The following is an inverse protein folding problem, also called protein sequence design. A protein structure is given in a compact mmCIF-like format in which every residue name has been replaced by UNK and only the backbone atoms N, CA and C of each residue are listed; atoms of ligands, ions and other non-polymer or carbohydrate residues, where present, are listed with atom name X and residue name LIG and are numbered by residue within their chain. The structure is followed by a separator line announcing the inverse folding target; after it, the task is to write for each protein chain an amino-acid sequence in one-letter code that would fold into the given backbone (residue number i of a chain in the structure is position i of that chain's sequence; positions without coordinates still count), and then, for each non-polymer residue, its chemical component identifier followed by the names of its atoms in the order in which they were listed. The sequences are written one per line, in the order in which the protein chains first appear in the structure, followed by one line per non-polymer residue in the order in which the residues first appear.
data_IF_933673274257
#
_entry.id   IF_933673274257
#
_cell.length_a   1.000
_cell.length_b   1.000
_cell.length_c   1.000
_cell.angle_alpha   90.00
_cell.angle_beta   90.00
_cell.angle_gamma   90.00
#
_symmetry.space_group_name_H-M   'P 1'
#
loop_
_entity.id
_entity.type
_entity.pdbx_description
1 polymer ?
#
# COMPACT_ATOMS: atom_id res chain seq x y z
N UNK A 1 10.41 12.25 -63.51
CA UNK A 1 10.31 13.20 -62.98
C UNK A 1 10.52 13.28 -61.38
N UNK A 2 11.67 14.32 -61.06
CA UNK A 2 12.63 14.01 -59.98
C UNK A 2 12.52 14.04 -58.40
N UNK A 3 12.80 13.00 -57.97
CA UNK A 3 13.21 12.78 -56.37
C UNK A 3 14.09 13.92 -56.18
N UNK A 4 13.95 14.97 -55.17
CA UNK A 4 14.84 15.93 -54.41
C UNK A 4 15.21 15.35 -53.02
N UNK A 5 16.31 15.02 -53.37
CA UNK A 5 17.14 15.57 -52.08
C UNK A 5 17.51 16.19 -51.61
N UNK A 6 17.13 16.61 -49.92
CA UNK A 6 17.51 17.68 -49.34
C UNK A 6 18.22 17.07 -48.26
N UNK A 7 19.29 16.51 -48.17
CA UNK A 7 20.35 16.76 -46.96
C UNK A 7 21.14 17.85 -47.50
N UNK A 8 21.28 18.72 -46.24
CA UNK A 8 22.39 19.42 -45.68
C UNK A 8 22.41 21.25 -44.93
N UNK A 9 22.42 20.49 -43.60
CA UNK A 9 23.22 21.38 -42.56
C UNK A 9 23.08 22.39 -42.44
N UNK A 10 22.33 23.05 -41.25
CA UNK A 10 23.23 23.57 -40.60
C UNK A 10 22.82 24.29 -39.22
N UNK A 11 23.57 23.95 -37.97
CA UNK A 11 23.81 24.19 -36.55
C UNK A 11 22.65 25.51 -36.05
N UNK A 12 22.03 25.53 -35.61
CA UNK A 12 21.42 26.66 -34.79
C UNK A 12 21.76 25.97 -33.20
N UNK A 13 22.58 26.59 -32.84
CA UNK A 13 22.59 26.53 -31.14
C UNK A 13 21.14 27.43 -30.85
N UNK A 14 20.03 26.69 -30.55
CA UNK A 14 19.50 27.25 -30.00
C UNK A 14 19.93 26.87 -27.95
N UNK A 15 20.60 27.85 -27.48
CA UNK A 15 20.02 27.91 -26.22
C UNK A 15 19.14 27.87 -25.43
N UNK A 16 18.27 26.69 -25.48
CA UNK A 16 17.20 26.46 -24.48
C UNK A 16 17.52 27.59 -23.40
N UNK A 17 17.47 28.48 -22.94
CA UNK A 17 17.37 29.13 -21.91
C UNK A 17 16.24 28.20 -20.70
N UNK A 18 16.44 27.33 -20.52
CA UNK A 18 15.53 26.22 -19.40
C UNK A 18 15.04 27.39 -18.56
N UNK A 19 13.26 28.08 -19.15
CA UNK A 19 12.43 28.54 -17.95
C UNK A 19 12.55 27.30 -16.63
N UNK A 20 13.19 27.48 -16.07
CA UNK A 20 13.37 26.99 -14.16
C UNK A 20 11.78 27.48 -14.22
N UNK A 21 10.49 27.22 -14.72
CA UNK A 21 9.91 27.42 -13.87
C UNK A 21 9.31 26.72 -12.16
N UNK A 22 10.55 27.16 -11.67
CA UNK A 22 10.59 26.95 -10.04
C UNK A 22 8.87 27.52 -9.71
N UNK A 23 8.20 26.52 -9.64
CA UNK A 23 6.87 26.54 -9.45
C UNK A 23 7.36 25.53 -7.58
N UNK A 24 7.55 26.92 -6.75
CA UNK A 24 7.75 26.22 -5.45
C UNK A 24 6.64 26.13 -4.88
N UNK A 25 5.88 24.36 -5.15
CA UNK A 25 4.69 23.69 -4.60
C UNK A 25 5.28 24.05 -3.16
N UNK A 26 4.44 24.46 -2.78
CA UNK A 26 3.89 24.48 -1.07
C UNK A 26 4.79 23.31 -0.42
N UNK A 27 5.42 24.13 0.89
CA UNK A 27 6.01 23.28 1.58
C UNK A 27 5.56 22.06 2.52
N UNK A 28 4.29 22.21 2.75
CA UNK A 28 3.25 21.14 3.25
C UNK A 28 3.62 20.06 2.49
N UNK A 29 3.04 19.36 1.60
CA UNK A 29 3.00 17.89 1.04
C UNK A 29 4.63 17.10 0.79
N UNK A 30 5.88 17.81 1.19
CA UNK A 30 7.05 17.69 0.54
C UNK A 30 7.86 16.68 1.84
N UNK A 31 7.30 16.58 2.93
CA UNK A 31 7.77 15.82 4.07
C UNK A 31 6.62 14.63 4.04
N UNK A 32 5.70 14.19 3.16
CA UNK A 32 4.96 12.76 3.46
C UNK A 32 5.39 11.83 2.13
N UNK A 33 5.43 10.70 2.96
CA UNK A 33 5.93 9.52 1.98
C UNK A 33 4.19 9.33 1.10
N UNK A 34 4.77 8.82 -0.21
CA UNK A 34 3.12 7.89 -1.05
C UNK A 34 3.71 6.63 -0.74
N UNK A 35 2.50 5.54 -1.06
CA UNK A 35 2.70 4.18 -1.17
C UNK A 35 1.86 3.80 -2.10
N UNK A 36 2.19 2.96 -2.71
CA UNK A 36 1.11 1.89 -3.44
C UNK A 36 1.19 0.70 -2.78
N UNK A 37 -0.09 0.47 -2.76
CA UNK A 37 -0.46 -1.26 -2.12
C UNK A 37 -1.45 -1.70 -3.07
N UNK A 38 -0.43 -3.25 -3.62
CA UNK A 38 -0.78 -4.15 -4.59
C UNK A 38 -1.57 -4.91 -4.22
N UNK A 39 -2.95 -5.40 -4.56
CA UNK A 39 -3.66 -6.80 -4.09
C UNK A 39 -3.43 -7.53 -5.12
N UNK A 40 -3.19 -8.92 -5.16
CA UNK A 40 -2.90 -9.66 -6.25
C UNK A 40 -4.19 -10.90 -5.67
N UNK A 41 -4.89 -11.29 -6.51
CA UNK A 41 -5.95 -12.35 -6.43
C UNK A 41 -5.32 -13.52 -7.68
N UNK A 42 -4.07 -13.98 -6.92
CA UNK A 42 -3.07 -15.38 -7.94
C UNK A 42 -4.14 -16.52 -7.72
N UNK A 43 -3.69 -17.68 -9.16
CA UNK A 43 -4.32 -18.96 -8.65
C UNK A 43 -3.15 -19.43 -8.17
N UNK A 44 -3.06 -20.58 -6.98
CA UNK A 44 -2.44 -20.94 -6.05
C UNK A 44 -0.96 -21.65 -7.03
N UNK A 45 -1.05 -21.92 -8.27
CA UNK A 45 -0.14 -22.30 -8.67
C UNK A 45 1.37 -21.88 -9.45
N UNK A 46 0.70 -20.71 -9.50
CA UNK A 46 1.09 -19.00 -9.57
C UNK A 46 2.64 -18.73 -8.76
N UNK A 47 1.89 -18.68 -7.68
CA UNK A 47 2.77 -18.59 -6.48
C UNK A 47 4.21 -17.99 -6.61
N UNK A 48 4.85 -19.09 -6.45
CA UNK A 48 6.25 -19.46 -7.41
C UNK A 48 6.43 -18.31 -8.04
N UNK A 49 6.17 -18.20 -9.63
CA UNK A 49 6.48 -17.44 -10.76
C UNK A 49 6.23 -15.94 -10.48
N UNK A 50 4.90 -15.31 -9.57
CA UNK A 50 5.10 -14.07 -9.23
C UNK A 50 6.25 -13.86 -7.93
N UNK A 51 6.49 -14.51 -6.99
CA UNK A 51 7.91 -14.81 -6.04
C UNK A 51 9.20 -14.36 -6.58
N UNK A 52 9.08 -15.14 -7.85
CA UNK A 52 10.54 -15.36 -8.47
C UNK A 52 10.82 -13.73 -9.51
N UNK A 53 9.57 -13.33 -9.59
CA UNK A 53 9.40 -11.89 -10.36
C UNK A 53 9.63 -11.12 -9.23
N UNK A 54 8.97 -10.99 -8.25
CA UNK A 54 9.05 -9.88 -7.55
C UNK A 54 10.00 -9.70 -6.87
N UNK A 55 10.96 -11.20 -6.48
CA UNK A 55 12.54 -10.78 -5.74
C UNK A 55 13.75 -10.88 -6.63
N UNK A 56 13.41 -11.19 -7.77
CA UNK A 56 14.98 -11.05 -8.91
C UNK A 56 14.61 -10.11 -10.05
N UNK A 57 13.51 -9.86 -10.55
CA UNK A 57 12.82 -8.57 -10.84
C UNK A 57 12.73 -7.23 -10.95
N UNK A 58 11.33 -6.93 -10.35
CA UNK A 58 10.92 -6.01 -9.67
C UNK A 58 11.43 -5.16 -8.45
N UNK A 59 11.85 -6.06 -7.52
CA UNK A 59 12.60 -4.90 -6.47
C UNK A 59 14.03 -4.97 -6.46
N UNK A 60 14.61 -5.52 -7.00
CA UNK A 60 15.69 -4.84 -7.33
C UNK A 60 15.48 -3.88 -8.34
N UNK A 61 14.99 -3.80 -10.21
CA UNK A 61 14.95 -2.64 -10.62
C UNK A 61 14.07 -1.33 -9.70
N UNK A 62 13.43 -1.20 -8.98
CA UNK A 62 12.84 -0.12 -8.14
C UNK A 62 13.88 0.15 -7.14
N UNK A 63 14.54 -0.78 -6.59
CA UNK A 63 15.97 -0.28 -5.56
C UNK A 63 16.88 0.87 -6.54
N UNK A 64 17.30 -0.15 -8.05
CA UNK A 64 17.87 1.10 -8.37
C UNK A 64 17.54 2.67 -9.20
N UNK A 65 16.05 2.82 -8.83
CA UNK A 65 15.86 3.83 -8.99
C UNK A 65 15.27 4.95 -8.01
N UNK A 66 16.12 3.93 -6.71
CA UNK A 66 15.41 4.76 -5.36
C UNK A 66 13.85 4.51 -4.62
N UNK A 67 13.19 3.70 -4.98
CA UNK A 67 12.05 3.26 -5.03
C UNK A 67 11.86 2.36 -3.71
N UNK A 68 10.96 2.50 -2.78
CA UNK A 68 11.41 1.45 -1.95
C UNK A 68 11.45 1.87 -0.23
N UNK A 69 11.72 0.78 0.80
CA UNK A 69 11.55 0.01 0.97
C UNK A 69 10.44 -0.76 0.12
N UNK A 70 10.36 -1.94 -0.28
CA UNK A 70 9.16 -2.87 -0.63
C UNK A 70 8.68 -4.30 0.09
N UNK A 71 7.34 -3.93 0.57
CA UNK A 71 6.74 -4.87 1.26
C UNK A 71 6.14 -5.79 0.61
N UNK A 72 6.34 -7.15 0.48
CA UNK A 72 5.41 -8.51 0.09
C UNK A 72 5.26 -9.49 1.18
N UNK A 73 4.18 -9.49 1.22
CA UNK A 73 2.97 -10.17 2.38
C UNK A 73 2.05 -11.24 1.24
N UNK A 74 1.98 -12.38 2.02
CA UNK A 74 0.74 -13.56 1.61
C UNK A 74 -0.24 -13.31 2.93
N UNK A 75 -1.39 -13.52 2.36
CA UNK A 75 -2.42 -13.73 3.11
C UNK A 75 -1.92 -15.08 3.95
N UNK A 76 -2.67 -14.83 5.44
CA UNK A 76 -2.48 -15.97 6.25
C UNK A 76 -3.71 -16.89 6.80
N UNK A 77 -4.49 -17.80 5.94
CA UNK A 77 -6.11 -18.14 5.92
C UNK A 77 -6.15 -18.66 7.34
N UNK A 78 -5.23 -19.71 7.62
CA UNK A 78 -5.39 -19.81 9.22
C UNK A 78 -5.75 -18.81 10.09
N UNK A 79 -5.40 -17.64 10.42
CA UNK A 79 -5.53 -16.55 10.97
C UNK A 79 -6.52 -15.03 10.48
N UNK A 80 -7.35 -15.75 9.07
CA UNK A 80 -8.10 -15.15 8.93
C UNK A 80 -9.65 -16.20 8.39
N UNK A 81 -10.15 -16.61 9.54
CA UNK A 81 -11.07 -17.56 9.29
C UNK A 81 -12.33 -16.59 8.31
N UNK A 82 -13.15 -17.45 7.73
CA UNK A 82 -14.57 -16.75 7.06
C UNK A 82 -15.33 -16.50 8.13
N UNK A 83 -16.15 -15.59 8.11
CA UNK A 83 -17.17 -15.23 9.16
C UNK A 83 -17.54 -16.19 9.17
N UNK A 84 -18.26 -16.29 10.74
CA UNK A 84 -18.93 -17.50 11.25
C UNK A 84 -20.64 -16.76 10.61
N UNK A 85 -21.32 -17.43 10.32
CA UNK A 85 -22.75 -17.55 10.39
C UNK A 85 -23.78 -17.35 11.54
N UNK A 86 -24.09 -16.05 11.30
CA UNK A 86 -25.01 -16.03 13.12
C UNK A 86 -25.73 -16.68 13.20
N UNK A 87 -26.54 -16.90 14.04
CA UNK A 87 -27.44 -18.56 14.69
C UNK A 87 -28.82 -17.59 13.65
N UNK A 88 -29.68 -18.48 13.09
CA UNK A 88 -30.74 -17.73 12.57
C UNK A 88 -30.46 -17.28 11.29
N UNK A 89 -29.49 -16.99 10.77
CA UNK A 89 -28.87 -16.23 9.36
C UNK A 89 -28.50 -17.40 8.48
N UNK A 90 -29.02 -17.44 7.08
CA UNK A 90 -28.50 -17.84 6.14
C UNK A 90 -26.83 -17.82 6.25
N UNK A 91 -26.02 -18.77 5.74
CA UNK A 91 -24.63 -18.27 5.82
C UNK A 91 -24.26 -17.28 4.53
N UNK A 92 -23.66 -16.50 4.98
CA UNK A 92 -23.03 -14.87 4.38
C UNK A 92 -21.96 -15.70 3.19
N UNK A 93 -22.87 -15.06 1.94
CA UNK A 93 -22.86 -15.15 0.59
C UNK A 93 -21.02 -15.18 0.50
N UNK A 94 -20.79 -16.53 -0.30
CA UNK A 94 -19.77 -16.56 -0.68
C UNK A 94 -18.43 -15.40 -0.90
N UNK A 95 -17.32 -14.59 -0.16
CA UNK A 95 -17.10 -13.81 -0.52
C UNK A 95 -16.16 -13.88 -1.96
N UNK A 96 -16.20 -13.16 -2.70
CA UNK A 96 -14.70 -13.50 -3.70
C UNK A 96 -13.74 -13.38 -3.33
N UNK A 97 -13.02 -14.78 -3.88
CA UNK A 97 -11.64 -14.96 -3.74
C UNK A 97 -11.09 -14.16 -3.00
N UNK A 98 -10.20 -13.88 -2.16
CA UNK A 98 -9.76 -12.99 -1.22
C UNK A 98 -8.20 -12.28 -1.91
N UNK A 99 -7.17 -11.50 -2.28
CA UNK A 99 -5.94 -11.38 -2.55
C UNK A 99 -5.01 -12.05 -1.67
N UNK A 100 -4.81 -12.98 -2.48
CA UNK A 100 -3.51 -13.97 -1.57
C UNK A 100 -2.14 -13.17 -1.40
N UNK A 101 -1.99 -12.15 -2.07
CA UNK A 101 -0.51 -11.84 -2.48
C UNK A 101 -0.85 -10.10 -2.05
N UNK A 102 -0.24 -9.26 -1.25
CA UNK A 102 -0.15 -8.05 -1.11
C UNK A 102 1.15 -7.17 -1.46
N UNK A 103 1.46 -6.59 -2.14
CA UNK A 103 2.91 -5.88 -2.59
C UNK A 103 2.43 -4.41 -2.09
N UNK A 104 3.38 -3.48 -1.22
CA UNK A 104 3.49 -2.27 -0.47
C UNK A 104 5.00 -1.72 -1.32
N UNK A 105 4.84 -0.98 -2.32
CA UNK A 105 6.14 0.01 -2.24
C UNK A 105 5.71 1.50 -2.37
N UNK A 106 7.15 1.71 -1.24
CA UNK A 106 7.28 3.29 -0.71
C UNK A 106 8.09 4.46 -1.84
N UNK A 107 7.51 5.22 -2.02
CA UNK A 107 7.70 6.75 -2.81
C UNK A 107 7.93 8.07 -1.80
N UNK A 108 8.72 8.51 -2.65
CA UNK A 108 9.15 9.60 -1.60
C UNK A 108 8.69 10.91 -2.47
N UNK A 109 8.55 10.94 -3.58
CA UNK A 109 7.53 12.14 -4.68
C UNK A 109 6.66 11.25 -5.61
N UNK A 110 6.14 12.69 -5.81
CA UNK A 110 5.21 12.24 -7.01
C UNK A 110 5.89 12.17 -8.43
N UNK A 111 7.37 12.24 -8.67
CA UNK A 111 7.60 12.56 -9.79
C UNK A 111 8.52 10.33 -9.67
N UNK A 112 8.52 10.16 -8.60
CA UNK A 112 8.70 8.70 -8.99
C UNK A 112 7.75 8.12 -8.87
N UNK A 113 6.51 8.29 -8.84
CA UNK A 113 5.09 7.77 -8.96
C UNK A 113 5.09 8.07 -10.54
N UNK A 114 5.17 9.08 -10.96
CA UNK A 114 4.80 9.72 -12.50
C UNK A 114 5.65 8.59 -13.61
N UNK A 115 7.29 8.72 -12.77
CA UNK A 115 8.31 8.10 -14.04
C UNK A 115 8.51 6.48 -13.97
N UNK A 116 8.36 5.80 -12.48
CA UNK A 116 8.77 4.32 -12.48
C UNK A 116 8.48 3.34 -13.42
N UNK A 117 6.81 3.59 -13.82
CA UNK A 117 6.41 2.11 -14.80
C UNK A 117 6.92 2.31 -16.08
N UNK A 118 7.57 3.87 -16.67
CA UNK A 118 8.13 4.05 -17.88
C UNK A 118 9.64 3.97 -17.78
N UNK A 119 10.36 4.07 -16.60
CA UNK A 119 11.93 3.55 -16.33
C UNK A 119 11.67 2.09 -16.16
N UNK A 120 10.84 1.39 -15.73
CA UNK A 120 11.10 -0.14 -15.49
C UNK A 120 10.57 -0.67 -17.09
N UNK A 121 10.00 0.08 -17.72
CA UNK A 121 8.97 -0.51 -18.79
C UNK A 121 10.58 -0.21 -20.24
N UNK A 122 11.82 1.12 -20.00
CA UNK A 122 12.76 0.86 -20.33
C UNK A 122 14.53 0.09 -20.19
N UNK A 123 13.55 -0.35 -19.36
CA UNK A 123 14.92 -1.35 -18.70
C UNK A 123 15.29 -2.84 -18.90
N UNK A 124 16.31 -3.16 -19.80
CA UNK A 124 16.58 -4.18 -20.37
C UNK A 124 17.09 -5.38 -19.23
N UNK A 125 17.64 -4.94 -18.23
CA UNK A 125 17.72 -5.72 -17.37
C UNK A 125 16.54 -6.38 -16.54
N UNK A 126 15.52 -5.68 -16.18
CA UNK A 126 14.30 -5.82 -15.82
C UNK A 126 13.35 -6.65 -16.58
N UNK A 127 13.47 -6.35 -17.62
CA UNK A 127 12.37 -6.94 -18.82
C UNK A 127 12.93 -8.57 -19.02
N UNK A 128 14.37 -8.88 -18.59
CA UNK A 128 15.13 -9.96 -19.17
C UNK A 128 14.84 -10.39 -17.74
N UNK A 129 15.07 -10.10 -16.11
CA UNK A 129 14.89 -10.69 -15.29
C UNK A 129 13.54 -11.19 -15.29
N UNK A 130 12.45 -10.27 -15.78
CA UNK A 130 10.82 -10.69 -15.59
C UNK A 130 10.24 -11.29 -17.01
N UNK A 131 11.05 -12.27 -17.68
CA UNK A 131 10.80 -12.57 -18.93
C UNK A 131 9.59 -13.46 -18.80
N UNK A 132 10.13 -14.54 -17.80
CA UNK A 132 9.16 -15.62 -17.72
C UNK A 132 7.46 -15.26 -16.74
N UNK A 133 7.54 -14.00 -15.84
CA UNK A 133 6.53 -13.40 -15.48
C UNK A 133 5.73 -13.03 -16.75
N UNK A 134 6.16 -11.88 -17.14
CA UNK A 134 5.63 -11.07 -18.39
C UNK A 134 5.10 -12.15 -19.10
N UNK A 135 5.52 -12.87 -20.15
CA UNK A 135 5.41 -13.67 -21.39
C UNK A 135 4.59 -14.99 -21.21
N UNK A 136 3.72 -14.84 -19.82
CA UNK A 136 2.74 -15.96 -19.71
C UNK A 136 1.64 -16.14 -20.83
N UNK A 137 1.27 -17.01 -21.43
CA UNK A 137 0.20 -16.91 -22.47
C UNK A 137 -1.46 -16.63 -21.74
N UNK A 138 -2.29 -16.45 -22.48
CA UNK A 138 -3.28 -16.11 -22.13
C UNK A 138 -4.03 -16.77 -21.91
N UNK A 139 -3.98 -18.26 -21.96
CA UNK A 139 -4.99 -19.49 -21.43
C UNK A 139 -4.27 -19.65 -20.18
N UNK A 140 -3.37 -19.25 -19.66
CA UNK A 140 -2.49 -19.59 -18.56
C UNK A 140 -2.05 -18.34 -17.84
N UNK A 141 -3.10 -17.43 -17.13
CA UNK A 141 -3.07 -16.25 -16.73
C UNK A 141 -2.55 -16.11 -15.26
N UNK A 142 -1.35 -15.52 -14.86
CA UNK A 142 -0.62 -15.60 -13.39
C UNK A 142 -1.55 -15.14 -12.39
N UNK A 143 -2.59 -14.04 -12.74
CA UNK A 143 -3.85 -13.62 -11.60
C UNK A 143 -4.98 -13.40 -12.46
N UNK A 144 -6.02 -13.53 -11.52
CA UNK A 144 -7.29 -13.12 -12.04
C UNK A 144 -7.12 -11.38 -12.00
N UNK A 145 -6.84 -10.86 -10.67
CA UNK A 145 -7.07 -9.37 -10.64
C UNK A 145 -5.50 -8.92 -10.02
N UNK A 146 -5.03 -7.74 -10.42
CA UNK A 146 -4.28 -6.97 -9.18
C UNK A 146 -5.24 -5.29 -9.39
N UNK A 147 -5.12 -5.10 -7.86
CA UNK A 147 -5.73 -4.03 -7.55
C UNK A 147 -4.69 -3.11 -6.86
N UNK A 148 -4.69 -1.83 -7.52
CA UNK A 148 -3.65 -1.12 -6.68
C UNK A 148 -4.39 0.61 -6.12
N UNK A 149 -4.13 0.55 -4.88
CA UNK A 149 -4.58 2.10 -4.00
C UNK A 149 -2.96 2.46 -4.09
N UNK A 150 -2.93 4.15 -4.42
CA UNK A 150 -2.03 5.17 -3.99
C UNK A 150 -2.86 5.93 -2.85
N UNK A 151 -1.85 5.63 -1.93
CA UNK A 151 -1.91 6.39 -0.32
C UNK A 151 -1.14 7.61 -0.06
N UNK A 152 -1.01 8.57 0.42
CA UNK A 152 -0.40 9.49 0.86
C UNK A 152 -0.19 9.32 2.39
N UNK A 153 0.84 9.40 3.24
CA UNK A 153 0.91 9.40 4.51
C UNK A 153 0.28 10.70 5.36
N UNK A 154 -0.26 9.80 6.36
CA UNK A 154 -0.57 10.66 7.55
C UNK A 154 0.60 11.81 8.18
N UNK A 155 0.01 12.72 8.46
CA UNK A 155 1.00 13.89 8.85
C UNK A 155 1.38 13.36 10.05
N UNK A 156 0.76 12.82 11.60
CA UNK A 156 1.53 12.08 12.88
C UNK A 156 2.22 10.94 12.46
N UNK A 157 2.62 10.25 11.46
CA UNK A 157 3.04 9.32 10.59
C UNK A 157 3.69 9.36 9.44
N UNK A 158 4.55 10.53 9.02
CA UNK A 158 4.96 11.13 7.77
C UNK A 158 5.80 9.91 6.99
N UNK A 159 6.44 9.08 7.50
CA UNK A 159 7.29 8.16 6.72
C UNK A 159 6.63 6.63 7.49
N UNK A 160 7.39 5.58 6.47
CA UNK A 160 7.08 4.36 6.67
C UNK A 160 8.15 3.76 7.84
N UNK A 161 7.55 3.34 8.91
CA UNK A 161 8.73 1.98 9.92
C UNK A 161 8.91 0.46 9.58
N UNK A 162 10.06 0.54 9.15
CA UNK A 162 10.73 -1.03 8.72
C UNK A 162 10.73 -1.77 10.40
N UNK A 163 9.64 -3.04 10.63
CA UNK A 163 10.32 -3.50 11.61
C UNK A 163 11.40 -4.61 11.24
N UNK A 164 11.47 -4.91 12.61
CA UNK A 164 12.82 -5.63 12.77
C UNK A 164 12.14 -7.23 12.05
N UNK A 165 13.77 -7.93 11.54
CA UNK A 165 13.54 -9.20 10.85
C UNK A 165 13.51 -9.86 11.55
N UNK A 166 12.48 -9.88 12.86
CA UNK A 166 12.35 -11.26 13.57
C UNK A 166 10.83 -12.03 13.02
N UNK A 167 10.55 -13.20 13.77
CA UNK A 167 9.20 -13.55 14.01
C UNK A 167 8.35 -12.71 13.40
N UNK A 168 7.63 -12.21 12.77
CA UNK A 168 6.21 -11.63 12.56
C UNK A 168 5.24 -11.67 11.79
N UNK A 169 4.05 -11.08 12.40
CA UNK A 169 2.66 -11.31 11.06
C UNK A 169 2.15 -9.64 11.17
N UNK A 170 1.90 -9.64 9.95
CA UNK A 170 1.11 -8.55 9.71
C UNK A 170 -0.27 -8.02 9.81
N UNK A 171 -0.83 -6.58 10.11
CA UNK A 171 -2.22 -6.96 10.01
C UNK A 171 -2.36 -5.74 9.61
N UNK A 172 -3.13 -5.73 8.04
CA UNK A 172 -3.69 -4.53 7.16
C UNK A 172 -4.59 -4.33 7.72
N UNK A 173 -5.38 -3.22 7.76
CA UNK A 173 -6.93 -2.53 7.78
C UNK A 173 -6.71 -1.24 7.03
N UNK A 174 -8.28 -2.03 6.62
CA UNK A 174 -8.78 -0.55 5.47
C UNK A 174 -10.59 0.26 6.22
N UNK A 175 -10.02 1.38 6.59
CA UNK A 175 -11.11 1.74 7.04
C UNK A 175 -12.29 2.67 6.39
N UNK A 176 -13.08 2.45 5.66
CA UNK A 176 -14.10 3.24 4.52
C UNK A 176 -15.25 3.91 5.49
N UNK A 177 -15.15 5.33 5.25
CA UNK A 177 -16.30 5.75 5.27
C UNK A 177 -17.48 6.26 4.70
N UNK A 178 -18.33 6.83 5.18
CA UNK A 178 -19.99 6.97 4.41
C UNK A 178 -19.56 8.23 3.61
N UNK A 179 -18.68 9.41 3.74
CA UNK A 179 -18.54 10.46 3.31
C UNK A 179 -17.30 10.90 3.63
N UNK A 180 -16.42 11.44 2.70
CA UNK A 180 -15.59 12.55 2.54
C UNK A 180 -15.14 12.83 4.15
N UNK A 181 -15.97 14.27 4.30
CA UNK A 181 -16.17 14.35 5.60
C UNK A 181 -15.45 13.64 6.34
N UNK A 182 -16.60 12.21 6.73
CA UNK A 182 -16.46 11.51 7.85
C UNK A 182 -14.98 10.69 7.79
N UNK A 183 -14.29 10.58 6.55
CA UNK A 183 -13.20 9.61 6.05
C UNK A 183 -11.78 10.73 6.81
N UNK A 184 -12.20 12.14 6.48
CA UNK A 184 -11.49 13.23 6.84
C UNK A 184 -11.02 13.47 8.86
N UNK A 185 -12.27 13.45 9.01
CA UNK A 185 -12.44 13.06 10.72
C UNK A 185 -11.99 11.81 11.14
N UNK A 186 -12.16 10.80 10.50
CA UNK A 186 -11.23 9.57 11.20
C UNK A 186 -9.73 9.79 11.47
N UNK A 187 -8.88 10.32 10.06
CA UNK A 187 -7.74 10.84 9.62
C UNK A 187 -7.20 11.90 10.72
N UNK A 188 -7.86 13.05 10.95
CA UNK A 188 -7.99 13.85 11.55
C UNK A 188 -7.82 13.09 13.36
N UNK A 189 -7.93 12.53 13.77
CA UNK A 189 -8.71 11.69 14.80
C UNK A 189 -7.05 10.60 14.79
N UNK A 190 -6.70 10.31 13.87
CA UNK A 190 -5.36 9.81 14.23
C UNK A 190 -4.47 10.91 14.61
N UNK A 191 -4.49 11.95 13.61
CA UNK A 191 -3.19 13.14 13.23
C UNK A 191 -2.99 13.68 14.48
N UNK A 192 -4.20 14.21 15.33
CA UNK A 192 -4.63 15.15 16.10
C UNK A 192 -4.48 14.93 17.01
N UNK A 193 -5.65 14.03 17.45
CA UNK A 193 -6.38 13.71 18.54
C UNK A 193 -5.72 12.33 19.28
N UNK A 194 -4.39 12.03 19.48
CA UNK A 194 -3.33 11.03 20.06
C UNK A 194 -3.64 9.79 19.35
N UNK A 195 -4.38 9.29 18.70
CA UNK A 195 -4.77 7.93 18.70
C UNK A 195 -3.51 6.80 17.89
N UNK A 196 -2.71 7.80 17.16
CA UNK A 196 -1.48 6.58 16.56
C UNK A 196 -0.64 6.75 18.08
N UNK A 197 -0.44 7.45 19.00
CA UNK A 197 -0.11 7.38 20.65
C UNK A 197 -0.25 6.01 21.71
N UNK A 198 -1.65 6.58 21.14
CA UNK A 198 -2.43 5.64 22.27
C UNK A 198 -2.15 3.78 21.77
N UNK A 199 -2.04 3.93 20.24
CA UNK A 199 -1.58 2.67 19.81
C UNK A 199 -0.23 2.25 19.70
N UNK A 200 1.12 3.35 19.97
CA UNK A 200 1.92 2.93 20.23
C UNK A 200 2.31 2.70 21.80
N UNK A 201 1.52 2.73 23.14
CA UNK A 201 1.82 2.56 23.75
C UNK A 201 1.06 1.07 24.28
N UNK A 202 0.13 0.96 23.60
CA UNK A 202 -0.73 -0.13 23.76
C UNK A 202 0.00 -1.59 23.37
N UNK A 203 1.23 -1.01 23.10
CA UNK A 203 1.87 -2.62 21.52
C UNK A 203 1.35 -2.44 20.23
N UNK A 204 0.40 -1.72 19.51
CA UNK A 204 -0.11 -1.73 18.51
C UNK A 204 1.35 -0.94 17.38
N UNK A 205 1.78 -1.80 16.64
CA UNK A 205 3.52 -1.42 16.43
C UNK A 205 2.80 -0.99 15.44
N UNK A 206 2.59 0.56 14.42
CA UNK A 206 2.43 0.78 13.24
C UNK A 206 4.02 0.61 12.44
N UNK A 207 3.47 0.17 11.12
CA UNK A 207 4.09 -0.09 9.82
C UNK A 207 4.39 1.27 8.85
N UNK A 208 2.92 1.69 8.57
CA UNK A 208 2.47 2.62 8.21
C UNK A 208 1.20 3.18 8.11
N UNK A 209 0.66 4.36 7.95
CA UNK A 209 -0.90 4.91 8.35
C UNK A 209 -1.17 5.85 6.88
N UNK A 210 -2.52 5.51 5.85
CA UNK A 210 -1.96 6.30 4.47
C UNK A 210 -3.54 6.49 4.48
N UNK A 211 -3.77 7.84 3.93
CA UNK A 211 -5.27 8.33 3.34
C UNK A 211 -4.55 7.36 1.99
N UNK A 212 -6.06 7.10 1.45
CA UNK A 212 -6.34 6.49 -0.20
C UNK A 212 -6.55 7.82 -0.89
N UNK A 213 -5.99 8.08 -1.91
CA UNK A 213 -6.02 9.77 -2.82
C UNK A 213 -6.08 8.65 -3.97
N UNK A 214 -5.97 7.34 -4.37
CA UNK A 214 -6.76 6.86 -5.80
C UNK A 214 -6.73 5.26 -5.45
N UNK A 215 -7.75 4.84 -5.91
CA UNK A 215 -7.95 3.31 -5.72
C UNK A 215 -9.63 2.49 -5.20
N UNK A 216 -9.34 1.60 -4.96
CA UNK A 216 -10.46 1.02 -4.38
C UNK A 216 -11.18 1.67 -3.08
N UNK A 217 -12.02 1.65 -3.05
CA UNK A 217 -13.45 1.58 -1.60
C UNK A 217 -13.13 2.74 -1.05
N UNK A 218 -13.21 3.74 -1.71
CA UNK A 218 -12.87 5.62 -1.17
C UNK A 218 -14.21 6.30 -1.41
N UNK A 219 -14.31 6.70 -0.05
CA UNK A 219 -12.94 7.09 0.38
C UNK A 219 -12.73 5.77 2.15
N UNK A 220 -11.15 6.15 1.88
CA UNK A 220 -11.28 5.18 3.16
C UNK A 220 -9.46 5.36 3.64
N UNK A 221 -8.96 5.29 5.09
CA UNK A 221 -7.72 4.92 5.08
C UNK A 221 -7.17 3.92 5.40
N UNK A 222 -6.40 3.48 5.03
CA UNK A 222 -5.13 2.04 5.44
C UNK A 222 -4.00 2.62 6.17
N UNK A 223 -4.38 0.67 7.08
CA UNK A 223 -2.73 1.16 7.54
C UNK A 223 -2.61 0.02 8.18
N UNK A 224 -1.33 -0.47 8.44
CA UNK A 224 -0.71 -2.03 8.79
C UNK A 224 0.36 -1.62 10.16
N UNK A 225 0.27 -2.98 10.81
CA UNK A 225 0.43 -2.90 12.40
C UNK A 225 1.26 -4.26 12.32
N UNK A 226 2.62 -4.23 12.70
CA UNK A 226 3.13 -5.58 13.04
C UNK A 226 3.25 -6.25 14.67
N UNK A 227 3.65 -7.89 14.54
CA UNK A 227 3.42 -7.91 15.88
C UNK A 227 4.32 -9.00 15.70
N UNK A 228 5.16 -9.88 16.99
CA UNK A 228 5.92 -10.85 16.81
C UNK A 228 4.83 -12.34 16.37
N UNK A 229 3.53 -12.21 17.54
CA UNK A 229 2.61 -13.50 16.79
C UNK A 229 1.47 -13.06 16.83
N UNK A 230 0.27 -14.03 16.97
CA UNK A 230 -0.98 -13.66 17.10
C UNK A 230 -1.88 -13.16 18.37
N UNK A 231 -0.95 -14.06 19.10
CA UNK A 231 -1.52 -13.63 20.64
C UNK A 231 -1.15 -12.40 21.17
N UNK A 232 0.03 -12.01 20.72
CA UNK A 232 1.16 -10.69 21.15
C UNK A 232 -0.51 -9.92 20.32
N UNK A 233 -0.79 -9.95 19.26
CA UNK A 233 -1.50 -9.05 18.60
C UNK A 233 -2.86 -8.81 19.25
N UNK A 234 -3.56 -9.82 19.59
CA UNK A 234 -4.93 -10.00 20.91
C UNK A 234 -4.54 -9.12 22.14
N UNK A 235 -3.14 -9.37 22.28
CA UNK A 235 -3.34 -8.86 24.00
C UNK A 235 -2.88 -6.95 23.39
N UNK A 236 -1.99 -6.97 22.45
CA UNK A 236 -2.26 -5.43 22.20
C UNK A 236 -3.52 -4.82 22.09
N UNK A 237 -4.27 -5.40 21.20
CA UNK A 237 -5.93 -5.08 21.16
C UNK A 237 -6.55 -4.65 22.24
N UNK A 238 -6.19 -5.90 23.06
CA UNK A 238 -6.78 -5.96 24.71
C UNK A 238 -6.75 -5.06 25.41
N UNK A 239 -5.50 -4.37 25.58
CA UNK A 239 -4.88 -3.10 26.12
C UNK A 239 -5.61 -2.32 25.66
N UNK A 240 -5.20 -2.08 24.23
CA UNK A 240 -6.27 -0.68 23.08
C UNK A 240 -7.39 -0.15 23.46
N UNK A 241 -8.38 -1.52 23.82
CA UNK A 241 -9.75 -1.49 23.73
C UNK A 241 -10.51 -1.19 25.16
N UNK A 242 -9.38 -1.47 26.05
CA UNK A 242 -9.49 -1.00 27.49
C UNK A 242 -8.61 0.24 27.79
N UNK A 243 -7.81 0.92 26.97
CA UNK A 243 -6.94 2.18 27.01
C UNK A 243 -8.23 3.37 27.47
N UNK A 244 -7.75 4.15 29.14
CA UNK A 244 -8.70 4.55 29.43
C UNK A 244 -8.57 6.57 27.94
N UNK A 245 -7.67 6.82 27.72
CA UNK A 245 -7.89 7.71 26.41
C UNK A 245 -8.69 7.49 25.60
N UNK A 246 -7.93 6.23 25.10
CA UNK A 246 -9.49 5.70 24.04
C UNK A 246 -10.53 5.71 24.15
N UNK A 247 -10.76 5.41 25.82
CA UNK A 247 -12.30 5.32 25.79
C UNK A 247 -12.87 6.45 25.59
N UNK A 248 -12.34 7.60 26.17
CA UNK A 248 -13.07 8.99 26.13
C UNK A 248 -12.62 9.85 24.74
N UNK A 249 -11.72 9.16 23.64
CA UNK A 249 -11.70 9.67 22.68
C UNK A 249 -12.63 8.66 21.61
N UNK A 250 -13.07 7.86 21.84
CA UNK A 250 -14.39 7.63 21.20
C UNK A 250 -15.73 7.48 21.54
N UNK A 251 -15.71 8.28 22.21
CA UNK A 251 -16.84 8.62 23.15
C UNK A 251 -17.35 9.98 22.65
N UNK A 252 -16.42 10.64 22.14
CA UNK A 252 -16.43 12.34 21.29
C UNK A 252 -17.02 12.01 20.20
N UNK A 253 -18.98 12.82 20.27
CA UNK A 253 -19.29 12.31 19.23
C UNK A 253 -19.42 12.88 17.97
N UNK A 254 -17.72 13.39 17.55
CA UNK A 254 -17.07 13.58 16.22
C UNK A 254 -15.97 12.74 16.12
N UNK A 255 -16.14 12.03 16.92
CA UNK A 255 -14.96 10.59 16.89
C UNK A 255 -15.60 9.77 16.79
N UNK A 256 -16.80 9.24 17.20
CA UNK A 256 -17.51 8.17 17.45
C UNK A 256 -17.66 7.17 16.10
N UNK A 257 -16.83 5.62 16.04
CA UNK A 257 -16.69 4.96 14.89
C UNK A 257 -17.98 4.92 14.13
N UNK A 258 -19.67 5.14 14.68
CA UNK A 258 -20.60 5.18 14.02
C UNK A 258 -20.77 6.24 13.13
N UNK A 259 -20.02 7.46 13.37
CA UNK A 259 -20.46 8.76 12.24
C UNK A 259 -19.21 8.69 11.37
N UNK A 260 -17.93 8.21 11.58
CA UNK A 260 -16.80 8.35 10.56
C UNK A 260 -16.54 6.64 9.79
N UNK A 261 -17.04 5.54 10.49
CA UNK A 261 -16.41 4.25 9.79
C UNK A 261 -17.70 3.65 9.72
N UNK A 262 -18.05 3.47 7.94
CA UNK A 262 -19.02 2.50 7.71
C UNK A 262 -18.16 0.80 7.76
N UNK A 263 -17.13 0.58 7.05
CA UNK A 263 -16.79 -0.66 6.85
C UNK A 263 -15.37 -0.95 7.23
N UNK A 264 -15.07 -2.19 8.35
CA UNK A 264 -13.38 -2.25 8.35
C UNK A 264 -13.18 -3.72 7.75
N UNK A 265 -12.30 -3.62 6.64
CA UNK A 265 -11.35 -5.09 6.13
C UNK A 265 -10.45 -4.85 7.09
N UNK A 266 -10.26 -6.42 7.43
CA UNK A 266 -9.10 -6.65 8.28
C UNK A 266 -8.03 -7.80 7.96
N UNK A 267 -6.75 -7.97 7.55
CA UNK A 267 -6.43 -9.03 7.29
C UNK A 267 -4.84 -9.15 7.69
N UNK A 268 -4.88 -10.35 8.18
CA UNK A 268 -3.38 -10.73 8.78
C UNK A 268 -2.47 -11.13 7.61
N UNK A 269 -1.27 -10.93 7.93
CA UNK A 269 -0.31 -11.30 6.74
C UNK A 269 0.53 -11.67 7.23
N UNK A 270 1.51 -12.73 6.59
CA UNK A 270 2.77 -12.64 6.54
C UNK A 270 3.99 -12.45 5.97
N UNK A 271 4.88 -11.62 6.19
CA UNK A 271 5.62 -11.56 5.11
C UNK A 271 6.65 -12.71 4.26
N UNK A 272 7.08 -12.22 2.96
CA UNK A 272 7.32 -13.09 2.01
C UNK A 272 9.20 -13.11 2.64
N UNK A 273 9.70 -14.53 2.11
CA UNK A 273 11.26 -14.20 2.93
C UNK A 273 12.19 -13.33 2.22
N UNK A 274 12.06 -12.43 1.19
CA UNK A 274 12.48 -11.37 0.41
C UNK A 274 11.93 -10.10 0.54
N UNK A 275 10.94 -9.98 1.34
CA UNK A 275 10.46 -8.56 1.94
C UNK A 275 11.31 -7.93 2.54
N UNK A 276 11.52 -6.67 2.33
CA UNK A 276 12.40 -5.14 2.77
C UNK A 276 11.82 -5.23 3.70
N UNK A 277 10.69 -5.24 4.09
CA UNK A 277 9.45 -5.03 5.71
C UNK A 277 8.91 -6.06 5.97
#
# INVERSE_FOLDING_TARGET
MKRRDFFKTSLATTTLAGIHNTLAADGGLTKREFYELRAYTLKPDKQKLVDDYLSRALIPALGRLGVGPVGVFLDAPELNPPPAAKPGQPPPPTPPTPPSLYVLIRYTSLDQIATVAMQLAGNAEYQKAGEAYSRVPSSDPVYDRIESSLLLAFEGMPALETPGKKDRIFQLRIYESHSEAAGKKKIEMFNKAGEITIFRRCGLKPVFFGETVAGLRMPNLTYMLTFPNDDARKEAWGKFRTDPEWLKLRQMDEYADKNIVSKIWNRILKPAPYSQI
#
